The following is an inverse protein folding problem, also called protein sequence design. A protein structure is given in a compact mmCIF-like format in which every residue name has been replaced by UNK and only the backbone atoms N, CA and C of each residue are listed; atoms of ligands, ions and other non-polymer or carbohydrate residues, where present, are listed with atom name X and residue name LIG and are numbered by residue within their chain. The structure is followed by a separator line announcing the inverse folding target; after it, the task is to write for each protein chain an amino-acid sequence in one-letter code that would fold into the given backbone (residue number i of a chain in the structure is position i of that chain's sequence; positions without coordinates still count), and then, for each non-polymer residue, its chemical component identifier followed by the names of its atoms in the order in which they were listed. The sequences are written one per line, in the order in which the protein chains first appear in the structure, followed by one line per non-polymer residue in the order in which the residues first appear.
data_IF_630701782521
#
_entry.id   IF_630701782521
#
_cell.length_a   1.000
_cell.length_b   1.000
_cell.length_c   1.000
_cell.angle_alpha   90.00
_cell.angle_beta   90.00
_cell.angle_gamma   90.00
#
_symmetry.space_group_name_H-M   'P 1'
#
loop_
_entity.id
_entity.type
_entity.pdbx_description
1 polymer ?
#
# COMPACT_ATOMS: atom_id res chain seq x y z
N UNK A 1 6.86 -0.44 7.67
CA UNK A 1 7.03 -0.15 9.03
C UNK A 1 8.81 0.47 8.48
N UNK A 2 9.03 -0.27 7.62
CA UNK A 2 10.54 0.60 7.30
C UNK A 2 11.80 0.28 8.77
N UNK A 3 11.91 -1.01 8.62
CA UNK A 3 12.97 -1.18 9.69
C UNK A 3 14.45 -0.94 9.27
N UNK A 4 15.08 -0.01 10.18
CA UNK A 4 16.51 0.32 10.37
C UNK A 4 16.70 1.78 9.64
N UNK A 5 15.08 2.79 9.04
CA UNK A 5 15.22 4.03 8.59
C UNK A 5 15.56 4.84 9.50
N UNK A 6 15.01 4.59 11.51
CA UNK A 6 15.24 5.76 12.48
C UNK A 6 17.06 5.61 12.88
N UNK A 7 18.00 4.51 12.47
CA UNK A 7 19.09 4.18 12.38
C UNK A 7 19.34 3.38 13.80
N UNK A 8 18.19 2.45 14.46
CA UNK A 8 18.31 1.68 15.27
C UNK A 8 17.04 0.54 14.95
N UNK A 9 17.48 -0.51 14.60
CA UNK A 9 16.57 -1.86 14.01
C UNK A 9 16.18 -2.22 15.41
N UNK A 10 16.41 -2.02 16.79
CA UNK A 10 15.50 -2.49 17.69
C UNK A 10 14.28 -0.98 18.48
N UNK A 11 14.61 0.08 18.06
CA UNK A 11 13.46 1.21 18.24
C UNK A 11 12.53 0.91 17.17
N UNK A 12 12.71 0.55 16.02
CA UNK A 12 12.18 0.48 14.48
C UNK A 12 11.07 -0.16 14.98
N UNK A 13 11.62 -2.05 15.51
CA UNK A 13 11.13 -3.24 15.91
C UNK A 13 9.80 -2.94 16.94
N UNK A 14 10.34 -2.37 18.12
CA UNK A 14 9.90 -2.06 19.59
C UNK A 14 8.56 -1.32 18.71
N UNK A 15 8.50 -0.39 17.90
CA UNK A 15 7.16 0.82 17.34
C UNK A 15 6.83 0.20 16.75
N UNK A 16 7.16 -0.94 15.47
CA UNK A 16 6.19 -2.16 15.00
C UNK A 16 5.40 -2.89 15.96
N UNK A 17 6.27 -3.67 16.01
CA UNK A 17 5.44 -4.26 17.62
C UNK A 17 4.55 -3.74 18.41
N UNK A 18 4.79 -2.82 18.71
CA UNK A 18 3.65 -1.80 19.48
C UNK A 18 2.32 -1.99 18.48
N UNK A 19 2.81 -1.17 17.64
CA UNK A 19 1.70 -0.97 16.71
C UNK A 19 0.62 -2.51 15.99
N UNK A 20 1.43 -3.22 16.17
CA UNK A 20 1.16 -4.53 16.14
C UNK A 20 0.28 -5.06 17.38
N UNK A 21 0.59 -4.74 18.56
CA UNK A 21 -0.27 -4.98 19.93
C UNK A 21 -1.74 -4.37 19.15
N UNK A 22 -1.47 -2.73 19.60
CA UNK A 22 -2.36 -2.04 19.12
C UNK A 22 -3.83 -2.62 18.35
N UNK A 23 -3.35 -2.57 17.15
CA UNK A 23 -3.87 -3.43 15.39
C UNK A 23 -4.55 -4.85 16.35
N UNK A 24 -3.82 -6.06 16.94
CA UNK A 24 -4.46 -6.48 17.27
C UNK A 24 -5.81 -6.77 18.50
N UNK A 25 -5.36 -6.01 19.31
CA UNK A 25 -6.13 -5.37 20.52
C UNK A 25 -7.23 -5.14 19.71
N UNK A 26 -7.37 -4.12 18.75
CA UNK A 26 -8.56 -3.30 18.15
C UNK A 26 -9.29 -4.50 17.16
N UNK A 27 -8.60 -5.50 16.58
CA UNK A 27 -9.27 -6.72 15.66
C UNK A 27 -8.69 -7.91 15.93
N UNK A 28 -9.10 -8.46 17.03
CA UNK A 28 -8.59 -9.76 17.58
C UNK A 28 -8.99 -10.82 16.93
N UNK A 29 -9.91 -10.64 15.81
CA UNK A 29 -10.83 -11.68 14.72
C UNK A 29 -9.76 -11.64 13.25
N UNK A 30 -8.71 -10.42 12.95
CA UNK A 30 -7.82 -10.31 12.38
C UNK A 30 -7.75 -11.06 11.30
N UNK A 31 -7.99 -11.66 9.93
CA UNK A 31 -7.75 -13.03 9.18
C UNK A 31 -6.41 -12.70 8.50
N UNK A 32 -5.72 -11.49 8.11
CA UNK A 32 -4.34 -11.71 7.43
C UNK A 32 -4.10 -10.07 8.22
N UNK A 33 -2.81 -9.21 7.74
CA UNK A 33 -2.03 -8.08 8.21
C UNK A 33 -1.51 -7.93 6.97
N UNK A 34 -1.48 -7.04 5.99
CA UNK A 34 -1.08 -6.01 5.08
C UNK A 34 -0.55 -5.28 5.30
N UNK A 35 1.02 -5.30 4.63
CA UNK A 35 2.10 -4.55 5.16
C UNK A 35 2.44 -3.75 3.19
N UNK A 36 2.16 -2.53 3.14
CA UNK A 36 2.02 -1.71 2.47
C UNK A 36 3.86 -1.04 1.90
N UNK A 37 4.25 -2.12 1.56
CA UNK A 37 5.96 -2.01 1.29
C UNK A 37 6.94 -1.75 1.93
N UNK A 38 8.13 -1.59 1.69
CA UNK A 38 9.03 -0.65 2.50
C UNK A 38 9.39 -1.34 4.00
N UNK A 39 8.86 -2.78 4.30
CA UNK A 39 9.88 -3.75 5.39
C UNK A 39 11.01 -3.32 5.82
N UNK A 40 11.83 -3.20 4.78
CA UNK A 40 13.31 -2.54 5.72
C UNK A 40 13.67 -0.87 4.94
N UNK A 41 14.73 -0.60 5.49
CA UNK A 41 15.28 0.44 4.79
C UNK A 41 16.91 0.79 3.97
N UNK A 42 17.26 -0.54 4.09
CA UNK A 42 18.55 -1.28 3.27
C UNK A 42 18.81 -0.85 1.92
N UNK A 43 18.43 0.28 1.14
CA UNK A 43 17.93 0.14 0.16
C UNK A 43 19.18 1.43 -0.35
N UNK A 44 19.88 1.98 0.51
CA UNK A 44 21.04 2.94 0.55
C UNK A 44 22.25 2.43 0.47
N UNK A 45 22.33 1.14 0.67
CA UNK A 45 23.80 0.67 1.71
C UNK A 45 24.28 -0.52 0.91
N UNK A 46 23.62 -0.84 0.20
CA UNK A 46 24.19 -2.12 -0.21
C UNK A 46 25.17 -1.83 -1.45
N UNK A 47 26.59 -2.47 -1.38
CA UNK A 47 27.02 -3.46 -1.60
C UNK A 47 26.91 -4.90 -1.21
N UNK A 48 27.55 -5.83 -1.96
CA UNK A 48 27.57 -6.96 -1.62
C UNK A 48 28.47 -7.53 -0.54
N UNK A 49 28.58 -6.42 0.34
CA UNK A 49 29.74 -6.72 1.68
C UNK A 49 28.89 -6.34 2.65
N UNK A 50 27.24 -6.03 2.55
CA UNK A 50 26.25 -5.75 3.60
C UNK A 50 24.96 -6.18 3.85
N UNK A 51 25.07 -7.57 3.55
CA UNK A 51 23.96 -8.73 3.13
C UNK A 51 23.58 -8.81 4.75
N UNK A 52 25.03 -9.00 5.78
CA UNK A 52 24.35 -9.36 6.92
C UNK A 52 23.41 -8.20 7.74
N UNK A 53 23.38 -6.79 7.54
CA UNK A 53 22.72 -5.83 8.00
C UNK A 53 21.35 -6.18 6.86
N UNK A 54 20.95 -5.85 5.52
CA UNK A 54 20.12 -6.28 5.46
C UNK A 54 19.16 -7.52 5.98
N UNK A 55 19.88 -8.62 6.41
CA UNK A 55 19.14 -9.87 7.23
C UNK A 55 18.78 -9.35 8.66
N UNK A 56 19.42 -8.40 9.25
CA UNK A 56 18.74 -7.93 10.35
C UNK A 56 18.24 -6.87 10.49
N UNK A 57 18.17 -6.02 9.15
CA UNK A 57 16.58 -5.61 9.43
C UNK A 57 15.42 -6.16 8.91
N UNK A 58 15.35 -7.31 7.93
CA UNK A 58 14.09 -8.25 8.00
C UNK A 58 14.21 -9.31 9.23
N UNK A 59 15.13 -9.50 9.92
CA UNK A 59 14.63 -10.02 11.14
C UNK A 59 14.08 -9.23 11.80
N UNK A 60 14.58 -7.56 12.17
CA UNK A 60 14.16 -6.91 12.77
C UNK A 60 12.21 -6.63 12.56
N UNK A 61 11.97 -6.77 11.38
CA UNK A 61 10.60 -6.86 10.97
C UNK A 61 9.78 -8.07 10.71
N UNK A 62 10.56 -9.84 10.63
CA UNK A 62 9.83 -10.94 10.99
C UNK A 62 9.65 -11.12 12.84
N UNK A 63 10.56 -10.72 13.67
CA UNK A 63 10.47 -11.20 14.74
C UNK A 63 9.69 -10.16 15.72
N UNK A 64 8.78 -9.77 15.32
CA UNK A 64 7.31 -9.25 15.82
C UNK A 64 6.68 -10.60 16.20
N UNK A 65 6.46 -10.64 17.52
CA UNK A 65 5.58 -11.93 17.88
C UNK A 65 4.29 -12.30 17.52
N UNK A 66 3.47 -10.89 16.74
CA UNK A 66 2.22 -11.09 16.22
C UNK A 66 2.16 -11.93 14.68
N UNK A 67 3.29 -11.53 14.61
CA UNK A 67 2.92 -12.52 12.66
C UNK A 67 3.14 -13.72 13.28
N UNK A 68 3.44 -14.74 14.07
CA UNK A 68 3.14 -15.79 14.27
C UNK A 68 1.86 -16.46 14.35
N UNK A 69 1.02 -15.31 14.83
CA UNK A 69 -0.49 -15.73 14.96
C UNK A 69 -1.30 -15.24 13.21
N UNK A 70 -0.83 -14.32 12.71
CA UNK A 70 -1.37 -13.62 11.29
C UNK A 70 -0.61 -14.05 10.25
N UNK A 71 -1.51 -14.44 9.21
CA UNK A 71 -1.05 -14.71 7.47
C UNK A 71 -0.91 -13.16 7.17
N UNK A 72 0.40 -13.17 6.59
CA UNK A 72 1.27 -11.71 6.20
C UNK A 72 1.18 -11.36 4.46
N UNK A 73 0.28 -10.91 4.28
CA UNK A 73 0.23 -10.30 2.64
C UNK A 73 1.82 -9.04 2.54
N UNK A 74 2.14 -9.22 1.54
CA UNK A 74 3.14 -7.84 1.20
C UNK A 74 3.55 -7.39 0.32
N UNK A 75 3.56 -6.06 0.01
CA UNK A 75 4.27 -5.73 -1.18
C UNK A 75 5.43 -4.99 -1.16
N UNK A 76 6.32 -5.20 -2.90
CA UNK A 76 7.14 -4.63 -2.42
C UNK A 76 7.61 -3.37 -3.16
N UNK A 77 8.10 -2.81 -1.89
CA UNK A 77 8.61 -1.11 -1.26
C UNK A 77 9.69 -0.79 -2.55
N UNK A 78 10.20 -0.14 -2.79
CA UNK A 78 11.20 1.05 -3.08
C UNK A 78 12.83 0.53 -2.38
N UNK A 79 12.43 0.41 -1.48
CA UNK A 79 13.42 0.14 -0.10
C UNK A 79 13.60 -1.67 0.01
N UNK A 80 12.70 -2.32 -0.14
CA UNK A 80 12.35 -3.67 -0.08
C UNK A 80 13.79 -4.05 -1.84
N UNK A 81 13.58 -3.43 -2.78
CA UNK A 81 13.99 -3.61 -3.72
C UNK A 81 15.15 -3.24 -4.02
N UNK A 82 16.10 -2.80 -4.24
CA UNK A 82 17.29 -2.29 -4.75
C UNK A 82 18.32 -3.77 -4.77
N UNK A 83 19.89 -4.07 -4.86
CA UNK A 83 20.48 -5.01 -5.05
C UNK A 83 20.03 -6.57 -4.77
N UNK A 84 18.84 -6.30 -3.64
CA UNK A 84 18.30 -7.61 -3.43
C UNK A 84 16.65 -7.95 -3.39
N UNK A 85 16.34 -7.73 -4.77
CA UNK A 85 15.08 -8.34 -5.13
C UNK A 85 14.94 -9.89 -4.48
N UNK A 86 16.13 -10.42 -4.35
CA UNK A 86 16.22 -11.57 -4.48
C UNK A 86 16.18 -11.93 -3.13
N UNK A 87 16.40 -10.95 -2.03
CA UNK A 87 16.16 -11.48 -0.35
C UNK A 87 14.81 -10.95 -0.28
N UNK A 88 13.86 -10.10 -1.03
CA UNK A 88 12.89 -10.54 -0.40
C UNK A 88 11.69 -11.28 -0.90
N UNK A 89 11.94 -11.99 -2.16
CA UNK A 89 11.58 -13.11 -2.61
C UNK A 89 11.74 -14.79 -1.63
N UNK A 90 13.09 -14.62 -0.75
CA UNK A 90 13.16 -15.23 -0.02
C UNK A 90 12.90 -15.36 1.11
N UNK A 91 12.41 -14.16 1.99
CA UNK A 91 11.54 -14.09 3.02
C UNK A 91 10.04 -13.98 2.82
N UNK A 92 9.44 -13.57 1.49
CA UNK A 92 7.87 -13.69 1.56
C UNK A 92 7.70 -14.93 0.28
N UNK A 93 7.12 -15.43 0.39
CA UNK A 93 6.31 -16.14 -0.88
C UNK A 93 5.08 -15.68 -1.20
N UNK A 94 4.99 -15.14 -2.24
CA UNK A 94 3.95 -14.33 -2.83
C UNK A 94 2.89 -15.31 -3.21
N UNK A 95 1.54 -15.41 -3.18
CA UNK A 95 0.48 -16.26 -3.85
C UNK A 95 0.51 -15.76 -5.38
N UNK A 96 0.28 -16.47 -6.39
CA UNK A 96 -0.27 -16.60 -7.83
C UNK A 96 0.80 -15.13 -8.54
N UNK A 97 2.01 -15.03 -7.89
CA UNK A 97 2.73 -14.22 -8.77
C UNK A 97 3.17 -14.60 -10.00
N UNK A 98 3.10 -13.34 -11.14
CA UNK A 98 3.01 -13.50 -11.95
C UNK A 98 4.75 -13.54 -12.40
N UNK A 99 5.03 -13.92 -13.30
CA UNK A 99 6.39 -14.12 -13.83
C UNK A 99 6.50 -13.56 -15.04
N UNK A 100 5.23 -12.54 -15.42
CA UNK A 100 5.52 -11.84 -17.10
C UNK A 100 4.99 -10.37 -16.29
N UNK A 101 4.78 -10.45 -15.19
CA UNK A 101 4.36 -9.01 -15.15
C UNK A 101 4.75 -8.26 -14.06
N UNK A 102 5.13 -7.53 -14.03
CA UNK A 102 5.81 -6.12 -12.97
C UNK A 102 6.95 -6.18 -12.49
N UNK A 103 7.62 -7.36 -13.59
CA UNK A 103 9.02 -7.66 -13.24
C UNK A 103 9.57 -6.28 -13.49
N UNK A 104 11.00 -6.64 -12.53
CA UNK A 104 11.94 -5.30 -12.58
C UNK A 104 13.12 -5.49 -13.50
N UNK A 105 13.28 -5.17 -15.02
CA UNK A 105 14.68 -5.47 -15.66
C UNK A 105 15.62 -4.81 -15.21
N UNK A 106 17.34 -5.25 -14.89
CA UNK A 106 18.26 -4.29 -14.34
C UNK A 106 18.27 -3.51 -14.42
N UNK A 107 18.17 -2.79 -15.40
CA UNK A 107 18.36 -1.22 -15.99
C UNK A 107 17.22 -0.29 -14.93
N UNK A 108 15.77 -0.53 -14.56
CA UNK A 108 15.52 0.29 -13.89
C UNK A 108 15.96 0.63 -12.68
N UNK A 109 16.95 0.22 -11.82
CA UNK A 109 17.55 0.85 -10.79
C UNK A 109 19.05 1.66 -10.86
N UNK A 110 19.08 2.26 -12.38
CA UNK A 110 20.12 2.25 -12.53
C UNK A 110 21.28 1.46 -12.95
N UNK A 111 22.69 2.05 -12.44
CA UNK A 111 24.09 1.61 -12.96
C UNK A 111 24.19 0.00 -11.54
N UNK A 112 23.38 0.26 -10.93
CA UNK A 112 23.27 -0.87 -9.79
C UNK A 112 22.26 -1.92 -9.58
N UNK A 113 21.66 -2.02 -10.56
CA UNK A 113 20.62 -2.96 -10.44
C UNK A 113 21.34 -4.31 -10.84
N UNK A 114 20.39 -5.55 -9.83
CA UNK A 114 21.46 -6.82 -9.58
C UNK A 114 21.05 -7.61 -11.10
N UNK A 115 21.23 -9.03 -10.94
CA UNK A 115 21.24 -9.39 -12.24
C UNK A 115 19.77 -10.06 -12.02
N UNK A 116 19.47 -10.33 -13.08
CA UNK A 116 17.73 -11.04 -12.74
C UNK A 116 17.10 -12.34 -12.46
N UNK A 117 17.60 -12.79 -11.40
CA UNK A 117 17.37 -14.42 -11.02
C UNK A 117 16.76 -13.96 -10.48
N UNK A 118 15.54 -12.60 -10.07
CA UNK A 118 14.68 -12.53 -8.60
C UNK A 118 13.54 -13.46 -8.93
N UNK A 119 13.04 -14.28 -8.22
CA UNK A 119 11.97 -14.64 -8.09
C UNK A 119 10.84 -14.26 -7.42
N UNK A 120 10.55 -12.59 -6.60
CA UNK A 120 9.97 -12.42 -6.15
C UNK A 120 9.51 -10.86 -6.40
N UNK A 121 9.57 -9.93 -7.18
CA UNK A 121 9.37 -9.10 -8.13
C UNK A 121 8.06 -8.68 -9.08
N UNK A 122 7.31 -10.35 -9.49
CA UNK A 122 6.48 -9.94 -9.95
C UNK A 122 4.93 -9.07 -9.45
N UNK A 123 4.11 -8.40 -10.02
CA UNK A 123 2.62 -8.52 -9.67
C UNK A 123 1.53 -9.87 -9.07
N UNK A 124 1.03 -9.69 -8.25
CA UNK A 124 0.41 -10.86 -7.88
C UNK A 124 -0.43 -10.98 -7.10
N UNK A 125 -1.09 -11.76 -6.71
CA UNK A 125 -3.16 -11.67 -6.61
C UNK A 125 -3.54 -12.59 -5.39
N UNK A 126 -4.38 -12.27 -4.68
CA UNK A 126 -5.17 -13.50 -3.77
C UNK A 126 -6.33 -13.15 -3.68
N UNK A 127 -7.10 -14.14 -3.56
CA UNK A 127 -8.98 -13.80 -3.08
C UNK A 127 -8.87 -14.17 -1.34
N UNK A 128 -9.75 -13.49 -1.16
CA UNK A 128 -10.31 -13.47 0.65
C UNK A 128 -11.50 -13.41 0.63
N UNK A 129 -12.66 -14.06 1.15
CA UNK A 129 -13.95 -13.51 0.97
C UNK A 129 -14.34 -12.64 0.22
N UNK A 130 -14.74 -13.24 -1.06
CA UNK A 130 -15.15 -12.63 -2.16
C UNK A 130 -14.91 -10.86 -2.43
N UNK A 131 -13.39 -11.06 -1.77
CA UNK A 131 -12.50 -9.68 -2.46
C UNK A 131 -11.57 -10.61 -3.47
N UNK A 132 -10.88 -10.01 -4.43
CA UNK A 132 -9.69 -10.18 -4.51
C UNK A 132 -9.10 -8.48 -5.18
N UNK A 133 -7.66 -9.25 -4.26
CA UNK A 133 -6.48 -8.24 -3.80
C UNK A 133 -5.61 -8.52 -4.88
N UNK A 134 -4.92 -7.33 -5.94
CA UNK A 134 -4.32 -7.35 -6.57
C UNK A 134 -2.92 -6.76 -6.27
N UNK A 135 -1.66 -7.03 -6.34
CA UNK A 135 -0.48 -6.04 -5.64
C UNK A 135 0.02 -6.20 -6.81
N UNK A 136 0.40 -4.95 -7.43
CA UNK A 136 1.18 -4.30 -7.99
C UNK A 136 2.62 -3.67 -7.77
N UNK A 137 3.69 -4.51 -8.49
CA UNK A 137 4.95 -3.86 -7.99
C UNK A 137 5.64 -2.63 -8.64
N UNK A 138 4.95 -1.47 -8.45
CA UNK A 138 5.42 -0.56 -8.55
C UNK A 138 6.85 -0.13 -8.98
N UNK A 139 7.86 -0.39 -8.75
CA UNK A 139 9.11 -0.34 -9.24
C UNK A 139 9.33 -0.01 -10.58
N UNK A 140 8.70 -1.49 -11.03
CA UNK A 140 7.85 -1.81 -12.55
C UNK A 140 7.26 -0.12 -12.92
N UNK A 141 7.74 0.25 -14.07
CA UNK A 141 7.14 1.42 -14.62
C UNK A 141 6.41 0.81 -15.67
N UNK A 142 6.16 -0.35 -15.87
CA UNK A 142 5.42 -0.27 -17.71
C UNK A 142 3.79 -0.75 -17.23
N UNK A 143 3.03 -0.02 -17.07
CA UNK A 143 1.30 0.23 -17.24
C UNK A 143 1.50 -0.41 -18.04
N UNK A 144 1.73 -1.01 -19.34
CA UNK A 144 0.86 -1.91 -20.26
C UNK A 144 1.00 -3.61 -19.52
N UNK A 145 1.93 -3.65 -18.78
CA UNK A 145 2.14 -5.00 -17.81
C UNK A 145 1.21 -4.73 -16.67
N UNK A 146 1.09 -3.50 -16.10
CA UNK A 146 -0.04 -3.92 -14.83
C UNK A 146 -1.54 -3.83 -15.28
N UNK A 147 -1.54 -3.19 -16.38
CA UNK A 147 -2.99 -2.97 -17.27
C UNK A 147 -3.06 -4.80 -17.66
N UNK A 148 -2.20 -5.35 -18.08
CA UNK A 148 -2.50 -6.85 -18.70
C UNK A 148 -2.61 -7.71 -17.49
N UNK A 149 -2.19 -7.21 -16.72
CA UNK A 149 -2.03 -8.31 -15.55
C UNK A 149 -3.30 -7.95 -14.44
N UNK A 150 -3.85 -6.73 -14.58
CA UNK A 150 -5.15 -6.74 -13.91
C UNK A 150 -6.92 -7.12 -14.49
N UNK A 151 -6.53 -7.59 -15.93
CA UNK A 151 -7.61 -7.62 -16.69
C UNK A 151 -7.14 -8.99 -16.59
N UNK A 152 -6.48 -10.01 -17.00
CA UNK A 152 -6.36 -11.04 -16.78
C UNK A 152 -6.73 -11.48 -15.28
N UNK A 153 -6.26 -11.17 -14.58
CA UNK A 153 -6.92 -11.34 -13.30
C UNK A 153 -8.39 -11.34 -12.66
N UNK A 154 -8.35 -10.36 -13.31
CA UNK A 154 -9.82 -9.93 -13.55
C UNK A 154 -10.95 -10.75 -14.07
N UNK A 155 -10.78 -10.81 -15.18
CA UNK A 155 -11.56 -12.13 -15.90
C UNK A 155 -11.14 -13.36 -15.23
N UNK A 156 -10.02 -13.91 -14.87
CA UNK A 156 -10.28 -14.91 -14.10
C UNK A 156 -11.10 -15.09 -12.86
N UNK A 157 -11.46 -13.84 -11.60
CA UNK A 157 -12.09 -14.20 -10.86
C UNK A 157 -13.22 -13.43 -11.13
N UNK A 158 -14.54 -13.65 -11.82
CA UNK A 158 -15.64 -12.66 -11.97
C UNK A 158 -16.58 -12.63 -11.02
N UNK A 159 -16.47 -13.83 -9.98
CA UNK A 159 -17.51 -13.53 -9.06
C UNK A 159 -17.23 -13.16 -7.73
N UNK A 160 -16.22 -11.95 -7.82
CA UNK A 160 -15.45 -11.10 -6.79
C UNK A 160 -16.84 -10.20 -6.53
N UNK A 161 -17.17 -9.19 -5.26
CA UNK A 161 -17.73 -8.58 -4.70
C UNK A 161 -16.57 -7.14 -5.06
N UNK A 162 -15.62 -7.38 -4.13
CA UNK A 162 -14.50 -5.97 -4.42
C UNK A 162 -13.38 -6.60 -4.53
N UNK A 163 -12.91 -5.53 -6.08
CA UNK A 163 -11.75 -5.60 -6.32
C UNK A 163 -10.67 -4.43 -5.79
N UNK A 164 -9.56 -4.71 -4.53
CA UNK A 164 -8.37 -4.12 -3.96
C UNK A 164 -6.90 -3.80 -4.93
N UNK A 165 -6.65 -3.23 -5.03
CA UNK A 165 -5.73 -2.86 -5.78
C UNK A 165 -4.77 -2.31 -4.31
N UNK A 166 -3.53 -2.79 -4.81
CA UNK A 166 -2.45 -2.17 -3.70
C UNK A 166 -0.73 -2.35 -4.23
N UNK A 167 -0.41 -1.19 -4.11
CA UNK A 167 0.88 -0.81 -4.40
C UNK A 167 1.53 0.42 -3.02
N UNK A 168 3.18 0.31 -3.78
CA UNK A 168 3.86 0.88 -2.38
C UNK A 168 4.32 2.29 -2.93
N UNK A 169 4.20 2.44 -4.05
CA UNK A 169 3.88 4.10 -4.47
C UNK A 169 3.05 4.75 -4.43
N UNK A 170 2.58 5.70 -3.82
CA UNK A 170 1.65 6.68 -3.60
C UNK A 170 1.29 7.59 -4.34
N UNK A 171 0.60 7.42 -5.29
CA UNK A 171 0.35 7.95 -6.93
C UNK A 171 -0.65 9.03 -6.02
N UNK A 172 -1.46 9.25 -5.11
CA UNK A 172 -2.73 9.64 -4.34
C UNK A 172 -2.10 10.14 -3.23
N UNK A 173 -1.08 11.09 -3.01
CA UNK A 173 -0.29 11.71 -1.77
C UNK A 173 -0.90 13.11 -1.19
N UNK A 174 0.25 13.78 -0.32
CA UNK A 174 0.10 15.01 0.40
C UNK A 174 1.29 15.50 0.54
N UNK A 175 2.48 14.35 0.63
CA UNK A 175 3.76 14.48 0.71
C UNK A 175 4.99 14.67 -0.09
N UNK A 176 6.37 14.82 -0.06
CA UNK A 176 7.51 14.78 -1.20
C UNK A 176 7.06 14.27 -2.20
N UNK A 177 7.13 12.96 -2.25
CA UNK A 177 7.28 11.96 -3.43
C UNK A 177 6.18 12.03 -4.55
N UNK A 178 5.12 12.62 -4.02
CA UNK A 178 3.97 13.17 -4.77
C UNK A 178 3.96 13.45 -6.61
N UNK A 179 5.07 14.67 -6.67
CA UNK A 179 5.62 15.25 -7.77
C UNK A 179 6.83 15.09 -8.12
N UNK A 180 7.28 13.72 -7.91
CA UNK A 180 8.13 12.78 -8.85
C UNK A 180 7.73 11.87 -10.18
N UNK A 181 8.56 12.25 -10.86
CA UNK A 181 8.41 11.47 -12.22
C UNK A 181 7.76 10.44 -12.66
N UNK A 182 8.72 9.47 -11.48
CA UNK A 182 7.80 7.88 -11.51
C UNK A 182 6.45 8.01 -11.22
N UNK A 183 6.00 8.52 -9.85
CA UNK A 183 4.78 8.72 -9.58
C UNK A 183 3.60 8.98 -10.58
N UNK A 184 4.54 10.61 -11.31
CA UNK A 184 3.43 11.33 -12.25
C UNK A 184 3.23 10.36 -13.05
N UNK A 185 3.88 9.32 -13.69
CA UNK A 185 4.20 8.62 -14.74
C UNK A 185 3.01 7.76 -14.05
N UNK A 186 3.00 6.99 -13.08
CA UNK A 186 1.61 5.79 -12.33
C UNK A 186 0.94 6.61 -12.56
N UNK A 187 0.67 7.74 -11.89
CA UNK A 187 -0.72 8.68 -11.50
C UNK A 187 -1.08 8.47 -12.82
N UNK A 188 -0.53 8.75 -13.49
CA UNK A 188 -1.58 9.26 -15.08
C UNK A 188 -1.77 8.15 -15.97
N UNK A 189 -0.65 7.19 -15.67
CA UNK A 189 -1.14 5.42 -16.56
C UNK A 189 -2.02 4.77 -15.81
N UNK A 190 -1.54 4.48 -14.57
CA UNK A 190 -2.87 3.82 -13.49
C UNK A 190 -4.19 4.24 -13.33
N UNK A 191 -3.87 5.22 -13.22
CA UNK A 191 -5.24 6.20 -12.59
C UNK A 191 -6.94 5.57 -13.88
N UNK A 192 -6.51 6.01 -15.14
CA UNK A 192 -7.51 5.63 -16.00
C UNK A 192 -8.23 4.04 -15.98
N UNK A 193 -6.94 3.68 -15.83
CA UNK A 193 -6.84 1.90 -16.06
C UNK A 193 -8.06 1.41 -14.70
N UNK A 194 -7.75 1.57 -14.07
CA UNK A 194 -8.15 1.60 -12.27
C UNK A 194 -9.72 1.87 -12.18
N UNK A 195 -9.88 3.11 -13.11
CA UNK A 195 -11.43 3.37 -13.08
C UNK A 195 -11.91 2.77 -13.89
N UNK A 196 -11.65 2.03 -15.18
CA UNK A 196 -12.34 1.52 -16.44
C UNK A 196 -12.67 -0.20 -15.83
N UNK A 197 -11.70 -0.57 -14.89
CA UNK A 197 -11.64 -2.05 -14.62
C UNK A 197 -12.68 -2.00 -13.22
N UNK A 198 -13.24 -0.76 -12.55
CA UNK A 198 -13.63 -0.78 -11.75
C UNK A 198 -13.42 -0.93 -9.99
N UNK A 199 -12.43 -0.65 -10.18
CA UNK A 199 -11.65 -1.37 -8.74
C UNK A 199 -12.25 -0.16 -7.78
N UNK A 200 -12.35 -0.99 -6.32
CA UNK A 200 -12.95 -0.09 -5.16
C UNK A 200 -11.96 0.83 -4.51
N UNK A 201 -11.13 0.07 -4.26
CA UNK A 201 -9.86 1.06 -3.09
C UNK A 201 -8.60 0.49 -3.67
N UNK A 202 -7.73 1.44 -3.25
CA UNK A 202 -6.48 1.32 -3.79
C UNK A 202 -5.66 1.64 -2.10
N UNK A 203 -4.88 0.84 -1.59
CA UNK A 203 -4.07 1.29 -1.09
C UNK A 203 -2.85 1.42 -0.95
N UNK A 204 -1.58 1.93 -0.57
CA UNK A 204 -0.92 2.65 -0.74
C UNK A 204 0.18 3.25 0.75
N UNK A 205 1.53 3.05 0.28
CA UNK A 205 2.30 3.46 1.17
C UNK A 205 3.46 4.70 0.87
N UNK A 206 4.83 4.40 1.27
CA UNK A 206 5.66 5.19 0.52
C UNK A 206 5.53 6.88 1.71
N UNK A 207 4.84 7.07 1.44
CA UNK A 207 4.56 8.79 1.81
C UNK A 207 4.58 9.31 3.36
N UNK A 208 4.80 7.86 4.20
CA UNK A 208 4.59 7.89 5.88
C UNK A 208 3.91 9.17 6.25
N UNK A 209 2.70 9.33 5.39
CA UNK A 209 1.80 10.44 6.04
C UNK A 209 0.64 9.46 5.69
N UNK A 210 -0.97 10.04 6.80
CA UNK A 210 -1.95 9.78 6.46
C UNK A 210 -2.53 10.54 4.72
N UNK A 211 -3.13 9.89 3.83
CA UNK A 211 -3.75 10.78 3.02
C UNK A 211 -5.38 10.03 2.45
N UNK A 212 -6.24 10.69 2.10
CA UNK A 212 -7.54 10.15 1.35
C UNK A 212 -7.86 11.04 0.64
N UNK A 213 -7.81 10.33 -0.67
CA UNK A 213 -8.42 11.31 -1.91
C UNK A 213 -9.92 11.28 -2.05
N UNK A 214 -10.58 11.96 -2.54
CA UNK A 214 -12.10 12.13 -2.38
C UNK A 214 -12.16 10.52 -3.73
N UNK A 215 -13.46 10.30 -3.73
CA UNK A 215 -13.53 8.91 -5.15
C UNK A 215 -13.31 10.01 -6.41
N UNK A 216 -11.90 9.15 -6.82
CA UNK A 216 -11.37 9.53 -8.48
C UNK A 216 -12.07 8.64 -9.19
N UNK A 217 -12.84 9.53 -10.23
CA UNK A 217 -13.26 9.10 -11.29
C UNK A 217 -13.37 9.74 -12.86
N UNK A 218 -14.09 9.43 -14.08
CA UNK A 218 -14.46 10.68 -14.85
C UNK A 218 -13.61 9.49 -16.30
N UNK A 219 -13.78 9.95 -17.63
CA UNK A 219 -12.98 9.11 -18.09
C UNK A 219 -11.63 9.00 -18.08
N UNK A 220 -10.95 9.92 -17.03
CA UNK A 220 -9.03 9.83 -17.10
C UNK A 220 -8.74 9.19 -15.55
N UNK A 221 -9.84 8.98 -15.13
CA UNK A 221 -9.60 8.11 -13.66
C UNK A 221 -9.29 9.30 -12.69
N UNK A 222 -8.91 10.31 -12.93
CA UNK A 222 -8.33 11.36 -11.69
C UNK A 222 -8.95 12.88 -11.67
N UNK A 223 -10.88 12.50 -12.18
CA UNK A 223 -11.67 13.69 -11.52
C UNK A 223 -11.67 13.36 -10.37
N UNK A 224 -11.72 14.31 -9.67
CA UNK A 224 -12.06 14.18 -8.12
C UNK A 224 -13.28 14.19 -8.00
N UNK A 225 -14.51 13.32 -7.18
CA UNK A 225 -15.84 14.08 -6.85
C UNK A 225 -16.06 14.55 -5.40
N UNK A 226 -16.08 15.72 -5.44
CA UNK A 226 -15.71 16.40 -4.18
C UNK A 226 -17.19 16.76 -3.38
N UNK A 227 -17.54 15.65 -2.79
CA UNK A 227 -18.80 15.49 -1.63
C UNK A 227 -18.38 15.66 -0.80
N UNK A 228 -18.67 16.46 0.26
CA UNK A 228 -18.67 16.41 1.29
C UNK A 228 -20.24 16.64 2.39
N UNK A 229 -19.91 16.64 4.16
CA UNK A 229 -21.13 16.93 4.63
C UNK A 229 -21.25 18.48 4.80
N UNK A 230 -23.02 18.77 5.11
CA UNK A 230 -22.97 20.14 5.52
C UNK A 230 -21.88 20.83 6.38
N UNK A 231 -21.56 20.48 7.02
CA UNK A 231 -20.35 21.13 7.91
C UNK A 231 -19.23 21.56 7.58
N UNK A 232 -19.10 20.97 5.83
CA UNK A 232 -17.47 20.98 4.83
C UNK A 232 -16.55 20.32 5.17
N UNK A 233 -17.03 18.79 6.31
CA UNK A 233 -15.88 17.91 6.30
C UNK A 233 -15.78 16.62 5.41
N UNK A 234 -14.94 15.66 5.15
CA UNK A 234 -14.69 14.82 4.49
C UNK A 234 -16.32 13.88 4.78
N UNK A 235 -17.00 13.44 3.60
CA UNK A 235 -17.85 12.08 3.64
C UNK A 235 -16.75 10.98 4.50
N UNK A 236 -17.31 10.10 5.19
CA UNK A 236 -17.33 8.98 6.08
C UNK A 236 -17.99 7.62 5.58
N UNK A 237 -18.91 7.79 4.55
CA UNK A 237 -19.81 6.89 3.76
C UNK A 237 -19.70 6.85 2.34
N UNK A 238 -19.89 6.51 1.34
CA UNK A 238 -20.32 6.53 0.11
C UNK A 238 -20.97 5.52 -0.60
N UNK A 239 -21.93 5.50 -1.35
CA UNK A 239 -22.90 3.94 -1.81
C UNK A 239 -22.67 4.47 -3.70
N UNK A 240 -22.36 3.13 -3.73
CA UNK A 240 -22.28 2.62 -5.49
C UNK A 240 -21.50 3.92 -5.66
N UNK A 241 -19.81 4.57 -5.56
CA UNK A 241 -19.20 5.69 -6.13
C UNK A 241 -19.32 5.00 -7.45
N UNK A 242 -19.19 6.15 -8.35
CA UNK A 242 -18.35 6.38 -9.78
C UNK A 242 -16.72 6.27 -9.85
N UNK A 243 -15.99 5.27 -9.52
CA UNK A 243 -14.43 5.73 -9.21
C UNK A 243 -14.34 5.09 -8.30
N UNK A 244 -12.70 5.72 -7.99
CA UNK A 244 -11.94 4.82 -7.12
C UNK A 244 -11.14 5.39 -6.00
N UNK A 245 -11.83 4.80 -4.83
CA UNK A 245 -10.74 5.32 -3.30
C UNK A 245 -9.55 5.16 -3.15
N UNK A 246 -8.59 6.36 -3.04
CA UNK A 246 -7.28 5.81 -2.90
C UNK A 246 -6.74 6.12 -1.19
N UNK A 247 -6.43 5.37 -0.51
CA UNK A 247 -5.59 5.62 0.96
C UNK A 247 -3.88 5.60 0.52
N UNK A 248 -3.56 6.17 1.28
CA UNK A 248 -1.86 6.61 1.58
C UNK A 248 -1.89 6.33 3.10
N UNK A 249 -1.10 5.19 3.43
CA UNK A 249 -0.85 4.85 4.61
C UNK A 249 0.31 5.38 5.49
N UNK A 250 -0.10 5.21 6.75
CA UNK A 250 1.03 6.58 7.24
C UNK A 250 2.75 5.04 8.07
N UNK A 251 3.37 5.37 8.39
CA UNK A 251 4.47 4.64 9.17
C UNK A 251 3.76 4.26 10.27
N UNK A 252 4.37 3.07 10.07
CA UNK A 252 3.82 1.84 11.44
C UNK A 252 4.47 1.76 12.48
N UNK A 253 5.76 1.84 12.60
CA UNK A 253 6.64 1.73 13.02
C UNK A 253 7.03 3.28 14.19
N UNK A 254 6.76 4.42 12.63
CA UNK A 254 7.01 5.06 13.24
C UNK A 254 9.28 6.15 13.00
N UNK A 255 9.57 4.87 12.14
CA UNK A 255 10.78 5.28 12.06
C UNK A 255 11.41 6.59 11.07
N UNK A 256 10.17 6.78 10.37
CA UNK A 256 10.51 8.22 9.38
C UNK A 256 8.44 8.69 9.44
N UNK A 257 8.81 10.26 9.18
CA UNK A 257 7.86 10.51 9.00
C UNK A 257 8.07 12.03 7.87
N UNK A 258 7.16 12.01 7.06
CA UNK A 258 7.62 13.02 6.04
C UNK A 258 6.48 13.91 6.31
N UNK A 259 6.74 15.68 5.92
CA UNK A 259 5.41 16.36 5.84
C UNK A 259 4.81 16.56 5.38
N UNK A 260 3.66 16.73 5.40
CA UNK A 260 2.66 17.35 4.56
C UNK A 260 3.48 18.61 3.63
N UNK A 261 2.81 18.78 2.41
CA UNK A 261 3.48 19.95 1.57
C UNK A 261 2.81 21.41 1.53
N UNK A 262 3.14 22.29 0.96
CA UNK A 262 2.51 23.45 1.40
C UNK A 262 1.34 23.09 0.53
N UNK A 263 1.41 22.58 -0.66
CA UNK A 263 0.56 22.36 -2.16
C UNK A 263 -0.62 21.64 -1.46
N UNK A 264 -1.94 22.81 -1.77
CA UNK A 264 -3.22 22.23 -1.89
C UNK A 264 -3.49 21.13 -3.10
N UNK A 265 -3.67 19.85 -3.03
CA UNK A 265 -4.17 18.97 -4.15
C UNK A 265 -5.93 18.91 -3.50
N UNK A 266 -6.43 18.91 -5.29
CA UNK A 266 -8.09 18.87 -5.40
C UNK A 266 -8.20 17.57 -4.73
N UNK A 267 -7.55 16.53 -4.93
CA UNK A 267 -8.14 15.24 -4.88
C UNK A 267 -7.89 14.86 -3.55
N UNK A 268 -7.62 15.89 -2.48
CA UNK A 268 -7.26 15.70 -0.91
C UNK A 268 -8.81 15.73 -0.39
N UNK A 269 -9.37 14.55 0.64
CA UNK A 269 -10.28 14.64 0.90
C UNK A 269 -9.69 14.69 3.10
N UNK A 270 -8.91 13.66 3.19
CA UNK A 270 -8.66 13.79 4.36
C UNK A 270 -6.91 13.73 4.39
N UNK A 271 -6.24 14.32 5.44
CA UNK A 271 -4.67 14.22 5.31
C UNK A 271 -4.46 14.67 6.99
N UNK A 272 -3.44 13.82 7.44
CA UNK A 272 -3.05 13.78 8.84
C UNK A 272 -1.76 13.34 8.92
N UNK A 273 -0.60 14.16 9.87
CA UNK A 273 0.94 13.87 9.97
C UNK A 273 0.79 14.61 11.75
N UNK A 274 0.69 13.93 12.27
CA UNK A 274 0.96 14.33 13.86
C UNK A 274 2.67 13.23 14.30
N UNK A 275 3.08 12.84 13.61
CA UNK A 275 4.44 12.51 13.58
C UNK A 275 3.92 11.24 14.54
N UNK A 276 2.67 10.33 14.21
CA UNK A 276 2.49 9.00 15.49
C UNK A 276 2.07 8.10 14.61
N UNK A 277 2.95 7.17 15.03
CA UNK A 277 2.53 5.71 13.89
C UNK A 277 1.00 5.63 13.95
N UNK A 278 0.71 4.49 12.56
CA UNK A 278 -0.79 4.89 12.84
C UNK A 278 -0.77 3.06 12.22
N UNK A 279 -1.95 2.52 12.10
CA UNK A 279 -2.88 1.36 11.77
C UNK A 279 -4.18 1.37 11.34
N UNK A 280 -4.14 0.67 10.19
CA UNK A 280 -5.52 0.39 9.66
C UNK A 280 -6.41 -0.84 9.83
N UNK A 281 -7.57 -0.84 9.83
CA UNK A 281 -8.54 -1.77 10.33
C UNK A 281 -9.18 -1.87 8.86
N UNK A 282 -9.26 -2.90 8.02
CA UNK A 282 -10.61 -2.81 7.24
C UNK A 282 -11.32 -3.80 7.66
N UNK A 283 -12.72 -4.00 7.52
CA UNK A 283 -13.81 -4.43 7.82
C UNK A 283 -14.29 -5.25 6.19
N UNK A 284 -15.01 -6.00 6.08
CA UNK A 284 -14.73 -6.34 5.13
C UNK A 284 -16.01 -7.22 4.91
N UNK A 285 -17.43 -6.60 4.32
CA UNK A 285 -18.89 -7.50 4.24
C UNK A 285 -19.01 -7.66 2.32
N UNK A 286 -20.08 -8.18 2.74
CA UNK A 286 -20.72 -8.22 0.79
C UNK A 286 -20.98 -6.93 0.55
N UNK A 287 -21.70 -6.22 1.56
CA UNK A 287 -22.63 -4.94 1.00
C UNK A 287 -21.82 -3.68 1.50
N UNK A 288 -20.55 -3.85 2.27
CA UNK A 288 -19.53 -2.82 2.84
C UNK A 288 -18.13 -3.18 3.30
N UNK A 289 -17.13 -2.26 2.53
CA UNK A 289 -15.67 -1.99 2.84
C UNK A 289 -15.33 -0.95 3.48
N UNK A 290 -15.43 -1.05 5.08
CA UNK A 290 -15.16 -0.07 5.79
C UNK A 290 -13.74 -0.69 6.14
N UNK A 291 -12.62 0.92 5.96
CA UNK A 291 -11.13 1.20 6.66
C UNK A 291 -11.20 2.52 7.59
N UNK A 292 -10.87 1.79 8.67
CA UNK A 292 -10.89 2.89 9.58
C UNK A 292 -8.97 2.73 10.03
N UNK A 293 -8.41 4.21 10.55
CA UNK A 293 -6.97 4.48 10.44
C UNK A 293 -6.93 5.26 11.90
N UNK A 294 -6.23 4.41 12.51
CA UNK A 294 -5.85 4.57 13.81
C UNK A 294 -4.50 5.10 14.33
N UNK A 295 -4.41 5.85 15.56
CA UNK A 295 -2.95 6.44 16.28
C UNK A 295 -2.58 4.74 17.20
N UNK A 296 -1.43 4.57 17.09
CA UNK A 296 -1.01 3.46 17.96
C UNK A 296 -0.66 3.90 19.12
N UNK A 297 -0.82 5.30 19.17
CA UNK A 297 -0.38 5.78 20.93
C UNK A 297 -1.53 5.50 21.56
N UNK A 298 -2.97 5.55 21.02
CA UNK A 298 -3.90 6.03 21.75
C UNK A 298 -5.75 5.08 21.19
N UNK A 299 -5.21 4.42 19.97
CA UNK A 299 -6.40 3.66 19.35
C UNK A 299 -6.99 4.73 19.14
N UNK A 300 -6.68 6.37 19.06
CA UNK A 300 -8.06 7.32 18.54
C UNK A 300 -7.84 7.30 17.06
N UNK A 301 -9.24 7.80 16.91
CA UNK A 301 -9.19 7.65 15.22
C UNK A 301 -8.90 8.66 14.42
N UNK A 302 -8.37 8.22 13.37
CA UNK A 302 -7.71 9.43 12.47
C UNK A 302 -8.63 9.66 11.34
N UNK A 303 -9.28 8.59 10.61
CA UNK A 303 -10.33 8.90 10.15
C UNK A 303 -10.65 7.25 9.41
N UNK A 304 -12.07 7.46 8.92
CA UNK A 304 -13.03 6.50 8.39
C UNK A 304 -13.68 6.28 7.18
N UNK A 305 -13.85 5.67 6.22
CA UNK A 305 -14.05 5.78 4.96
C UNK A 305 -15.27 4.23 4.95
N UNK A 306 -15.95 4.02 4.77
CA UNK A 306 -17.24 2.94 4.11
C UNK A 306 -17.64 3.11 3.02
N UNK A 307 -17.53 2.45 1.91
CA UNK A 307 -18.31 2.11 0.42
C UNK A 307 -18.78 0.96 0.88
N UNK A 308 -20.15 1.53 0.25
CA UNK A 308 -20.99 0.47 0.03
C UNK A 308 -21.78 -0.08 -1.41
N UNK A 309 -21.82 -1.09 -1.29
CA UNK A 309 -22.31 -1.16 -2.57
C UNK A 309 -24.19 -1.66 -2.25
N UNK A 310 -25.35 -1.67 -2.99
CA UNK A 310 -26.59 -1.63 -3.08
C UNK A 310 -26.97 -2.68 -4.11
N UNK A 311 -27.41 -3.32 -4.25
CA UNK A 311 -28.16 -4.28 -5.27
C UNK A 311 -29.30 -3.22 -5.98
N UNK A 312 -29.37 -2.10 -6.05
CA UNK A 312 -30.36 -1.12 -6.67
C UNK A 312 -29.61 0.37 -7.31
N UNK A 313 -28.74 0.01 -7.46
CA UNK A 313 -27.34 0.72 -8.67
C UNK A 313 -27.12 -0.08 -9.97
#
# INVERSE_FOLDING_TARGET
PQIGCSGSIDDDNGGWTNTLNHALAKAPNANFLFSMGDQINAYYKYDTSNLSQVEEEYDGFLNAPQLTQLPLATELGNHDCGYNTALYGQHFTLPNISEKYGQVSGDAYGDNAVDSESTGDGDYYFTYNNTLYMVLNTSCLSIAEHKAFLEETIQANPDVTWKVVSFHKSIYSVASHVTESDIVTLRNGLSPILSQLGIDIVLQGHDHVYARSYIMGGESGMTADVQKNADGSALTEVTNPDGVQYITMNSASGSKFYKITEEAFEYTAVQNQEKVPNYSVANVTKDAFTVTTYRSTDDSVVDTITIKKSKNG
#
